data_IF_143401044589
#
_entry.id   IF_143401044589
#
_cell.length_a   1.000
_cell.length_b   1.000
_cell.length_c   1.000
_cell.angle_alpha   90.00
_cell.angle_beta   90.00
_cell.angle_gamma   90.00
#
_symmetry.space_group_name_H-M   'P 1'
#
loop_
_entity.id
_entity.type
_entity.pdbx_description
1 polymer ?
#
# COMPACT_ATOMS: atom_id res chain seq x y z
N UNK A 1 -17.04 3.15 -15.57
CA UNK A 1 -15.24 2.08 -15.18
C UNK A 1 -14.61 3.35 -14.93
N UNK A 2 -13.79 3.29 -14.07
CA UNK A 2 -12.61 3.84 -14.16
C UNK A 2 -11.29 3.64 -14.74
N UNK A 3 -10.39 4.25 -15.29
CA UNK A 3 -9.46 3.42 -16.10
C UNK A 3 -8.23 2.80 -14.65
N UNK A 4 -7.96 1.74 -15.09
CA UNK A 4 -6.87 0.82 -13.95
C UNK A 4 -5.56 1.90 -13.87
N UNK A 5 -5.02 2.54 -13.03
CA UNK A 5 -3.68 3.59 -12.79
C UNK A 5 -2.42 2.46 -13.16
N UNK A 6 -1.58 2.60 -13.85
CA UNK A 6 -0.29 1.29 -14.01
C UNK A 6 0.67 2.65 -13.72
N UNK A 7 2.04 2.53 -12.88
CA UNK A 7 3.28 3.35 -12.98
C UNK A 7 4.01 2.21 -13.60
N UNK A 8 5.22 2.58 -14.17
CA UNK A 8 6.02 1.48 -14.57
C UNK A 8 7.24 2.02 -13.50
N UNK A 9 8.19 1.04 -12.94
CA UNK A 9 9.33 1.37 -11.93
C UNK A 9 10.65 0.45 -12.00
N UNK A 10 11.84 1.41 -11.88
CA UNK A 10 12.83 0.55 -11.98
C UNK A 10 13.62 -0.30 -10.62
N UNK A 11 14.53 -1.38 -10.68
CA UNK A 11 15.00 -2.43 -10.02
C UNK A 11 14.87 -1.59 -7.97
N UNK A 12 15.11 -0.46 -8.02
CA UNK A 12 15.55 0.14 -6.81
C UNK A 12 14.12 0.53 -6.49
N UNK A 13 13.11 1.34 -7.34
CA UNK A 13 11.65 1.52 -6.78
C UNK A 13 11.56 0.42 -6.14
N UNK A 14 11.37 -0.62 -7.50
CA UNK A 14 10.77 -1.56 -7.14
C UNK A 14 11.23 -2.44 -5.60
N UNK A 15 12.38 -2.18 -5.18
CA UNK A 15 12.82 -3.00 -3.58
C UNK A 15 12.08 -2.05 -2.86
N UNK A 16 11.92 -0.84 -3.10
CA UNK A 16 12.18 -0.34 -1.98
C UNK A 16 10.30 0.09 -1.70
N UNK A 17 9.51 0.09 -2.94
CA UNK A 17 8.09 -0.28 -2.68
C UNK A 17 7.72 -1.39 -1.61
N UNK A 18 8.27 -2.86 -2.33
CA UNK A 18 8.10 -3.96 -1.33
C UNK A 18 8.85 -3.79 0.04
N UNK A 19 10.04 -2.96 0.44
CA UNK A 19 10.42 -2.77 1.55
C UNK A 19 9.31 -1.75 2.54
N UNK A 20 8.93 -1.02 1.45
CA UNK A 20 7.58 -0.56 2.61
C UNK A 20 6.31 -0.33 2.18
N UNK A 21 5.74 -1.48 1.92
CA UNK A 21 4.64 -2.21 2.19
C UNK A 21 4.77 -3.50 2.93
N UNK A 22 5.70 -3.45 3.18
CA UNK A 22 6.66 -4.90 4.67
C UNK A 22 6.55 -4.00 5.71
N UNK A 23 6.82 -2.87 5.47
CA UNK A 23 6.87 -1.47 6.75
C UNK A 23 5.38 -1.59 7.53
N UNK A 24 5.18 -1.15 6.45
CA UNK A 24 3.66 -0.89 6.90
C UNK A 24 2.84 -1.84 7.47
N UNK A 25 2.91 -3.12 7.24
CA UNK A 25 2.28 -4.11 7.33
C UNK A 25 2.85 -4.30 9.15
N UNK A 26 4.19 -4.42 8.88
CA UNK A 26 4.44 -5.17 10.21
C UNK A 26 5.02 -3.72 11.46
N UNK A 27 4.42 -2.21 10.82
CA UNK A 27 4.09 -1.74 11.99
C UNK A 27 2.66 -1.97 12.41
N UNK A 28 2.05 -2.17 12.07
CA UNK A 28 0.61 -2.61 11.92
C UNK A 28 -0.48 -1.44 11.75
N UNK A 29 0.00 -1.13 10.67
CA UNK A 29 -0.35 0.29 9.92
C UNK A 29 -1.88 0.03 9.01
N UNK A 30 -1.99 -1.29 8.47
CA UNK A 30 -3.19 -2.08 8.14
C UNK A 30 -4.47 -1.32 8.82
N UNK A 31 -4.30 -1.15 10.11
CA UNK A 31 -5.30 -0.86 11.03
C UNK A 31 -5.06 0.57 11.46
N UNK A 32 -6.73 1.27 10.91
CA UNK A 32 -6.62 2.46 10.54
C UNK A 32 -6.04 3.19 12.27
N UNK A 33 -6.74 2.82 13.03
CA UNK A 33 -5.97 3.37 14.29
C UNK A 33 -4.59 3.66 14.92
N UNK A 34 -3.71 2.48 14.16
CA UNK A 34 -2.12 2.73 14.59
C UNK A 34 -1.44 3.57 13.50
N UNK A 35 -2.41 4.35 12.58
CA UNK A 35 -1.63 5.17 11.72
C UNK A 35 -1.91 6.68 12.03
N UNK A 36 -1.27 7.55 11.72
CA UNK A 36 -1.84 9.11 11.72
C UNK A 36 -2.80 9.75 11.11
N UNK A 37 -3.37 10.51 10.47
CA UNK A 37 -4.57 11.20 10.08
C UNK A 37 -4.10 11.18 8.58
N UNK A 38 -2.82 11.98 9.04
CA UNK A 38 -1.54 12.25 7.06
C UNK A 38 -1.90 10.78 6.67
N UNK A 39 -1.26 9.47 7.25
CA UNK A 39 -1.25 8.45 6.62
C UNK A 39 -2.73 7.76 6.21
N UNK A 40 -3.97 8.03 7.12
CA UNK A 40 -4.82 7.92 6.47
C UNK A 40 -5.94 8.37 5.47
N UNK A 41 -5.10 9.74 5.26
CA UNK A 41 -5.84 10.29 4.34
C UNK A 41 -4.90 9.58 2.98
N UNK A 42 -3.84 9.71 2.97
CA UNK A 42 -3.14 9.13 2.12
C UNK A 42 -3.79 7.69 1.72
N UNK A 43 -3.46 7.03 2.43
CA UNK A 43 -4.56 5.14 2.29
C UNK A 43 -5.43 5.24 2.06
N UNK A 44 -6.69 6.09 1.71
CA UNK A 44 -7.49 5.93 1.32
C UNK A 44 -8.54 7.15 0.87
N UNK A 45 -7.49 7.82 0.05
CA UNK A 45 -7.23 8.90 -0.69
C UNK A 45 -8.30 9.74 -0.74
N UNK A 46 -8.36 10.35 0.93
CA UNK A 46 -9.12 11.44 1.21
C UNK A 46 -10.57 10.83 1.82
N UNK A 47 -10.56 9.32 2.01
CA UNK A 47 -11.83 8.51 2.22
C UNK A 47 -12.88 7.77 0.97
N UNK A 48 -12.35 8.05 -0.19
CA UNK A 48 -12.79 7.36 -1.43
C UNK A 48 -13.17 6.00 -1.61
N UNK A 49 -11.41 5.79 -1.15
CA UNK A 49 -11.15 4.41 -0.99
C UNK A 49 -10.94 3.51 0.46
N UNK A 50 -11.48 2.17 0.59
CA UNK A 50 -10.41 1.34 1.80
C UNK A 50 -9.54 1.03 1.41
N UNK A 51 -8.67 1.51 2.64
CA UNK A 51 -7.20 1.06 2.75
C UNK A 51 -6.68 -0.72 2.61
N UNK A 52 -5.98 -1.13 2.00
CA UNK A 52 -5.53 -2.38 2.15
C UNK A 52 -5.48 -3.11 3.64
N UNK A 53 -5.85 -3.91 3.76
CA UNK A 53 -5.69 -4.91 4.85
C UNK A 53 -4.35 -6.19 5.11
N UNK A 54 -4.17 -6.54 5.77
CA UNK A 54 -2.87 -7.15 5.51
C UNK A 54 -2.52 -8.36 4.56
N UNK A 55 -4.07 -9.11 4.58
CA UNK A 55 -3.84 -9.75 3.38
C UNK A 55 -3.55 -9.62 2.31
N UNK A 56 -4.58 -8.36 1.45
CA UNK A 56 -4.30 -7.62 0.79
C UNK A 56 -2.97 -7.01 0.47
N UNK A 57 -2.23 -6.89 1.02
CA UNK A 57 -0.69 -6.18 0.89
C UNK A 57 0.23 -7.54 0.87
N UNK A 58 0.11 -8.68 1.26
CA UNK A 58 0.75 -9.86 1.05
C UNK A 58 0.48 -10.17 -0.41
N UNK A 59 -1.09 -10.11 -0.35
CA UNK A 59 -1.33 -10.37 -2.21
C UNK A 59 -0.80 -8.91 -3.41
N UNK A 60 -0.68 -8.35 -2.86
CA UNK A 60 -0.35 -6.94 -3.67
C UNK A 60 1.64 -7.11 -3.81
N UNK A 61 1.94 -7.70 -2.95
CA UNK A 61 3.63 -8.13 -2.48
C UNK A 61 4.00 -9.07 -3.59
N UNK A 62 3.18 -9.76 -3.53
CA UNK A 62 3.35 -11.06 -4.29
C UNK A 62 3.42 -10.75 -5.76
N UNK A 63 1.98 -10.11 -6.11
CA UNK A 63 1.93 -9.36 -7.58
C UNK A 63 3.14 -8.35 -7.75
N UNK A 64 3.81 -8.14 -7.28
CA UNK A 64 4.54 -6.45 -7.66
C UNK A 64 6.03 -7.77 -7.78
N UNK A 65 6.81 -7.99 -7.38
CA UNK A 65 7.71 -9.09 -7.06
C UNK A 65 7.61 -10.54 -8.43
N UNK A 66 6.59 -10.58 -9.72
CA UNK A 66 6.57 -11.18 -10.42
C UNK A 66 7.54 -10.84 -11.52
#
# INVERSE_FOLDING_TARGET
MGDAKSITVDEQEHATILAALRFWQTSGMCEPDNRSDALHDIATNGSDVISLDADAIDALCEKINQ
#
